data_IF_174184287842
#
_entry.id   IF_174184287842
#
_cell.length_a   1.000
_cell.length_b   1.000
_cell.length_c   1.000
_cell.angle_alpha   90.00
_cell.angle_beta   90.00
_cell.angle_gamma   90.00
#
_symmetry.space_group_name_H-M   'P 1'
#
loop_
_entity.id
_entity.type
_entity.pdbx_description
1 polymer ?
#
# COMPACT_ATOMS: atom_id res chain seq x y z
N UNK A 1 -32.08 -25.74 -45.90
CA UNK A 1 -30.92 -25.07 -46.47
C UNK A 1 -30.94 -23.70 -45.51
N UNK A 2 -30.03 -23.45 -44.92
CA UNK A 2 -28.60 -23.81 -44.48
C UNK A 2 -28.32 -22.96 -43.85
N UNK A 3 -28.64 -21.91 -42.73
CA UNK A 3 -28.08 -21.01 -42.14
C UNK A 3 -26.37 -20.95 -41.22
N UNK A 4 -25.36 -20.64 -41.53
CA UNK A 4 -24.19 -20.93 -40.86
C UNK A 4 -23.88 -19.91 -39.46
N UNK A 5 -23.38 -21.16 -38.68
CA UNK A 5 -23.41 -20.83 -37.23
C UNK A 5 -22.26 -19.31 -37.24
N UNK A 6 -22.46 -18.91 -36.59
CA UNK A 6 -21.95 -17.18 -35.41
C UNK A 6 -20.68 -18.10 -35.27
N UNK A 7 -19.74 -17.50 -36.11
CA UNK A 7 -18.03 -17.76 -35.28
C UNK A 7 -18.24 -16.95 -34.46
N UNK A 8 -18.23 -17.73 -33.30
CA UNK A 8 -17.47 -17.09 -31.58
C UNK A 8 -16.20 -17.24 -32.03
N UNK A 9 -15.78 -15.27 -31.58
CA UNK A 9 -14.86 -15.17 -31.30
C UNK A 9 -14.20 -15.20 -30.27
N UNK A 10 -13.00 -16.21 -30.37
CA UNK A 10 -12.25 -16.50 -29.16
C UNK A 10 -11.56 -15.20 -28.61
N UNK A 11 -11.90 -14.69 -27.63
CA UNK A 11 -11.53 -14.00 -27.11
C UNK A 11 -9.88 -14.34 -27.01
N UNK A 12 -9.07 -13.16 -27.71
CA UNK A 12 -7.34 -13.27 -27.30
C UNK A 12 -6.74 -12.54 -26.06
N UNK A 13 -7.76 -12.27 -25.29
CA UNK A 13 -7.71 -11.94 -24.10
C UNK A 13 -7.01 -12.81 -22.65
N UNK A 14 -7.47 -13.76 -22.93
CA UNK A 14 -7.55 -14.36 -21.69
C UNK A 14 -6.07 -15.02 -21.76
N UNK A 15 -5.32 -15.35 -22.73
CA UNK A 15 -4.26 -15.88 -22.74
C UNK A 15 -2.66 -14.97 -22.46
N UNK A 16 -2.52 -13.82 -22.75
CA UNK A 16 -2.02 -12.71 -21.48
C UNK A 16 -1.93 -12.20 -21.17
N UNK A 17 -3.34 -12.33 -19.74
CA UNK A 17 -3.26 -12.67 -18.67
C UNK A 17 -2.73 -13.63 -17.80
N UNK A 18 -3.29 -14.70 -18.00
CA UNK A 18 -2.33 -15.84 -17.77
C UNK A 18 -0.70 -15.98 -17.99
N UNK A 19 0.00 -15.20 -19.22
CA UNK A 19 1.15 -15.06 -19.18
C UNK A 19 1.89 -14.11 -18.03
N UNK A 20 1.13 -13.00 -18.29
CA UNK A 20 1.93 -11.99 -17.49
C UNK A 20 1.81 -12.73 -15.56
N UNK A 21 0.30 -13.25 -15.46
CA UNK A 21 0.71 -13.86 -14.05
C UNK A 21 1.43 -14.53 -13.65
N UNK A 22 2.22 -15.61 -14.58
CA UNK A 22 2.99 -17.11 -14.87
C UNK A 22 4.30 -16.20 -14.70
N UNK A 23 3.94 -14.79 -15.71
CA UNK A 23 6.01 -14.49 -15.45
C UNK A 23 5.97 -13.27 -14.31
N UNK A 24 4.93 -12.85 -13.26
CA UNK A 24 5.36 -12.25 -11.75
C UNK A 24 5.69 -13.37 -10.74
N UNK A 25 4.85 -14.54 -11.28
CA UNK A 25 4.90 -15.91 -10.41
C UNK A 25 6.48 -15.87 -10.52
N UNK A 26 7.05 -16.52 -11.85
CA UNK A 26 8.22 -16.66 -12.37
C UNK A 26 9.66 -15.62 -11.86
N UNK A 27 8.80 -14.33 -11.67
CA UNK A 27 9.94 -13.22 -11.03
C UNK A 27 10.12 -13.53 -9.94
N UNK A 28 8.94 -13.50 -9.08
CA UNK A 28 8.73 -13.77 -7.32
C UNK A 28 9.79 -15.00 -6.92
N UNK A 29 9.63 -16.30 -7.49
CA UNK A 29 10.17 -17.27 -7.21
C UNK A 29 11.87 -17.36 -7.67
N UNK A 30 12.46 -16.46 -8.53
CA UNK A 30 13.75 -16.02 -9.07
C UNK A 30 14.07 -15.35 -7.57
N UNK A 31 13.58 -14.32 -7.80
CA UNK A 31 13.50 -13.51 -6.14
C UNK A 31 13.86 -13.97 -5.30
N UNK A 32 13.34 -14.87 -4.91
CA UNK A 32 13.30 -15.90 -3.53
C UNK A 32 14.36 -16.52 -3.92
N UNK A 33 14.91 -17.33 -4.76
CA UNK A 33 16.35 -18.12 -4.74
C UNK A 33 17.05 -17.06 -4.59
N UNK A 34 17.28 -16.08 -5.14
CA UNK A 34 18.70 -15.17 -4.93
C UNK A 34 18.27 -14.40 -3.61
N UNK A 35 17.69 -14.15 -2.89
CA UNK A 35 17.62 -14.44 -1.57
C UNK A 35 18.28 -15.01 -0.72
N UNK A 36 17.84 -16.02 -1.00
CA UNK A 36 18.28 -17.78 -0.54
C UNK A 36 19.37 -17.45 -0.25
N UNK A 37 20.39 -18.30 -1.59
CA UNK A 37 21.63 -18.14 -2.08
C UNK A 37 22.24 -17.14 -1.54
N UNK A 38 22.23 -15.60 -1.57
CA UNK A 38 22.79 -14.39 -0.60
C UNK A 38 22.91 -13.87 1.15
N UNK A 39 21.49 -15.05 1.67
CA UNK A 39 21.61 -15.08 2.96
C UNK A 39 22.44 -16.65 3.17
N UNK A 40 22.34 -17.44 2.61
CA UNK A 40 23.36 -18.65 3.52
C UNK A 40 24.42 -18.12 2.96
N UNK A 41 25.14 -17.45 1.88
CA UNK A 41 26.27 -17.17 1.68
C UNK A 41 26.83 -16.12 3.09
N UNK A 42 25.80 -15.51 3.45
CA UNK A 42 26.15 -14.45 4.09
C UNK A 42 26.40 -14.44 5.58
N UNK A 43 24.96 -15.43 6.31
CA UNK A 43 25.01 -15.87 7.66
C UNK A 43 25.30 -17.10 7.99
N UNK A 44 25.51 -17.94 7.08
CA UNK A 44 25.44 -19.80 7.46
C UNK A 44 27.03 -20.02 8.15
N UNK A 45 28.00 -19.31 7.80
CA UNK A 45 29.29 -19.35 8.40
C UNK A 45 29.46 -18.55 9.62
N UNK A 46 28.60 -17.34 9.83
CA UNK A 46 28.29 -16.98 11.08
C UNK A 46 27.56 -17.71 12.22
N UNK A 47 26.75 -18.44 11.81
CA UNK A 47 25.64 -19.15 12.49
C UNK A 47 25.91 -20.24 13.20
N UNK A 48 26.81 -20.98 12.08
CA UNK A 48 27.79 -21.95 12.38
C UNK A 48 29.40 -21.93 13.59
N UNK A 49 29.31 -20.42 13.45
CA UNK A 49 30.88 -20.01 14.73
C UNK A 49 30.11 -20.08 15.59
N UNK A 50 28.57 -19.35 15.85
CA UNK A 50 27.72 -18.79 17.11
C UNK A 50 27.48 -20.45 17.79
N UNK A 51 26.74 -20.85 16.87
CA UNK A 51 26.10 -22.58 17.20
C UNK A 51 27.35 -23.24 18.26
N UNK A 52 28.97 -23.25 17.36
CA UNK A 52 29.94 -23.93 18.17
C UNK A 52 30.34 -23.22 19.56
N UNK A 53 30.46 -22.28 19.73
CA UNK A 53 30.88 -21.04 20.60
C UNK A 53 29.46 -21.69 21.89
N UNK A 54 28.57 -21.24 21.46
CA UNK A 54 27.03 -21.91 22.26
C UNK A 54 27.46 -23.13 22.97
N UNK A 55 27.71 -24.16 22.31
CA UNK A 55 27.87 -25.34 22.29
C UNK A 55 29.14 -25.72 23.39
N UNK A 56 30.33 -25.06 22.97
CA UNK A 56 31.40 -24.94 23.88
C UNK A 56 31.19 -24.47 25.25
N UNK A 57 30.66 -22.93 25.28
CA UNK A 57 29.88 -22.78 26.82
C UNK A 57 29.69 -23.24 27.63
N UNK A 58 27.66 -24.49 27.15
CA UNK A 58 27.57 -25.17 27.89
C UNK A 58 28.13 -26.74 27.90
N UNK A 59 29.28 -27.19 27.46
CA UNK A 59 30.03 -28.06 28.02
C UNK A 59 30.99 -27.57 28.99
N UNK A 60 31.69 -26.32 29.10
CA UNK A 60 32.17 -25.75 30.24
C UNK A 60 30.94 -25.37 31.19
N UNK A 61 30.14 -25.07 30.72
CA UNK A 61 29.15 -24.60 32.19
C UNK A 61 29.07 -26.91 32.49
N UNK A 62 28.34 -27.44 32.27
CA UNK A 62 28.52 -28.47 32.57
C UNK A 62 29.75 -29.36 33.24
N UNK A 63 30.90 -29.16 32.52
CA UNK A 63 32.22 -29.48 33.69
C UNK A 63 32.20 -29.04 34.87
N UNK A 64 32.23 -27.25 35.03
CA UNK A 64 32.75 -26.49 35.88
C UNK A 64 31.54 -26.76 36.71
N UNK A 65 30.07 -26.93 36.90
CA UNK A 65 29.29 -27.03 38.11
C UNK A 65 28.50 -28.50 37.82
N UNK A 66 28.94 -29.43 36.85
CA UNK A 66 28.21 -30.41 37.37
C UNK A 66 26.55 -30.76 36.64
N UNK A 67 26.31 -29.64 35.49
CA UNK A 67 24.95 -29.51 35.21
C UNK A 67 24.81 -31.06 34.24
N UNK A 68 23.18 -31.10 34.74
CA UNK A 68 22.77 -32.31 34.23
C UNK A 68 21.83 -32.42 32.42
N UNK A 69 21.76 -33.04 32.06
CA UNK A 69 21.14 -32.68 30.78
C UNK A 69 19.35 -32.31 30.68
N UNK A 70 18.95 -32.47 32.08
CA UNK A 70 17.90 -32.11 32.63
C UNK A 70 17.81 -30.59 32.77
N UNK A 71 18.86 -30.30 33.74
CA UNK A 71 18.99 -28.63 33.82
C UNK A 71 19.55 -27.82 32.67
N UNK A 72 20.28 -28.41 31.71
CA UNK A 72 20.38 -27.46 30.57
C UNK A 72 18.96 -27.45 29.92
N UNK A 73 18.10 -28.15 30.18
CA UNK A 73 16.66 -28.00 29.06
C UNK A 73 15.60 -27.00 30.35
N UNK A 74 15.92 -27.16 31.38
CA UNK A 74 15.41 -26.07 32.55
C UNK A 74 15.82 -24.84 32.14
N UNK A 75 17.13 -24.76 32.43
CA UNK A 75 17.90 -23.25 32.05
C UNK A 75 17.06 -23.00 30.69
N UNK A 76 17.48 -23.58 29.46
CA UNK A 76 16.99 -22.91 28.38
C UNK A 76 15.06 -22.85 28.22
N UNK A 77 14.29 -23.19 29.48
CA UNK A 77 12.98 -22.73 29.83
C UNK A 77 12.72 -21.40 30.02
N UNK A 78 13.90 -21.78 31.25
CA UNK A 78 13.99 -20.11 32.02
C UNK A 78 14.58 -18.98 31.27
N UNK A 79 15.49 -19.61 30.78
CA UNK A 79 15.89 -18.16 29.73
C UNK A 79 14.99 -17.71 28.74
N UNK A 80 14.01 -17.95 28.00
CA UNK A 80 12.98 -18.13 26.98
C UNK A 80 11.68 -17.08 27.64
N UNK A 81 11.37 -17.66 29.31
CA UNK A 81 10.91 -16.68 30.27
C UNK A 81 11.06 -15.85 30.76
N UNK A 82 12.29 -16.07 30.84
CA UNK A 82 13.30 -14.46 31.42
C UNK A 82 13.32 -13.13 30.16
N UNK A 83 13.53 -13.81 29.14
CA UNK A 83 13.72 -12.81 27.86
C UNK A 83 12.12 -11.85 27.84
N UNK A 84 10.93 -12.92 27.75
CA UNK A 84 9.57 -11.92 28.04
C UNK A 84 9.69 -11.21 29.33
N UNK A 85 10.04 -11.31 30.32
CA UNK A 85 10.41 -10.72 31.10
C UNK A 85 11.41 -9.57 31.56
N UNK A 86 12.26 -9.55 30.58
CA UNK A 86 13.62 -8.79 30.24
C UNK A 86 13.53 -7.30 30.38
N UNK A 87 12.29 -7.00 29.43
CA UNK A 87 12.01 -5.33 29.62
C UNK A 87 10.85 -4.80 30.38
N UNK A 88 10.72 -5.66 31.35
CA UNK A 88 9.80 -5.15 32.47
C UNK A 88 8.55 -5.29 32.47
N UNK A 89 7.86 -4.59 33.12
CA UNK A 89 6.05 -4.62 33.09
C UNK A 89 5.49 -4.32 31.97
N UNK A 90 5.10 -5.29 30.71
CA UNK A 90 4.81 -5.17 29.13
C UNK A 90 3.41 -4.30 29.55
N UNK A 91 2.33 -5.20 30.40
CA UNK A 91 1.12 -5.43 30.14
C UNK A 91 0.35 -4.78 31.08
N UNK A 92 0.84 -2.75 31.16
CA UNK A 92 0.12 -1.60 31.57
C UNK A 92 -0.22 -0.54 30.20
N UNK A 93 -1.09 0.03 30.61
CA UNK A 93 -1.68 0.62 29.23
C UNK A 93 -1.04 1.53 28.27
N UNK A 94 0.10 1.84 28.84
CA UNK A 94 1.56 2.57 27.04
C UNK A 94 1.83 1.04 26.55
N UNK A 95 2.14 0.02 27.20
CA UNK A 95 2.45 -1.49 26.50
C UNK A 95 1.26 -1.86 25.80
N UNK A 96 0.06 -2.09 26.85
CA UNK A 96 -0.90 -2.21 26.02
C UNK A 96 -1.13 -1.88 24.55
N UNK A 97 -1.25 -0.54 24.72
CA UNK A 97 -1.26 0.57 23.73
C UNK A 97 -0.57 0.44 22.05
N UNK A 98 1.11 0.04 22.90
CA UNK A 98 2.18 -0.49 21.70
C UNK A 98 1.49 -2.07 21.32
N UNK A 99 1.43 -2.60 21.75
CA UNK A 99 1.06 -3.74 21.18
C UNK A 99 -0.45 -3.66 19.96
N UNK A 100 -1.40 -3.06 21.08
CA UNK A 100 -2.44 -2.90 19.94
C UNK A 100 -1.84 -2.14 18.51
N UNK A 101 -1.42 -1.23 18.61
CA UNK A 101 0.05 -0.58 17.13
C UNK A 101 0.23 -1.67 16.47
N UNK A 102 0.95 -2.48 16.62
CA UNK A 102 1.78 -3.37 16.02
C UNK A 102 0.80 -4.59 15.71
N UNK A 103 0.25 -4.70 16.15
CA UNK A 103 -1.10 -5.62 16.01
C UNK A 103 -1.78 -5.07 14.38
N UNK A 104 -2.33 -4.05 14.49
CA UNK A 104 -3.02 -3.56 13.37
C UNK A 104 -2.08 -2.72 12.17
N UNK A 105 -1.14 -2.30 12.63
CA UNK A 105 -0.34 -1.74 12.02
C UNK A 105 0.32 -3.24 11.30
N UNK A 106 0.26 -4.15 11.84
CA UNK A 106 0.45 -5.45 11.44
C UNK A 106 2.64 -5.68 11.26
N UNK A 107 2.76 -5.05 12.38
CA UNK A 107 4.53 -5.06 12.26
C UNK A 107 4.44 -6.38 13.18
N UNK A 108 4.02 -6.48 14.55
CA UNK A 108 4.14 -7.54 15.05
C UNK A 108 5.57 -8.36 15.89
N UNK A 109 6.39 -7.06 15.98
CA UNK A 109 7.35 -7.49 16.68
C UNK A 109 7.66 -8.89 17.58
N UNK A 110 6.78 -9.89 18.15
CA UNK A 110 6.73 -10.67 18.84
C UNK A 110 7.60 -10.47 20.56
N UNK A 111 8.15 -9.17 20.81
CA UNK A 111 8.88 -9.05 22.47
C UNK A 111 7.26 -9.07 22.93
N UNK A 112 5.91 -8.64 22.67
CA UNK A 112 5.27 -9.11 23.80
C UNK A 112 4.38 -9.83 22.75
N UNK A 113 3.74 -10.73 23.22
CA UNK A 113 2.43 -11.51 23.00
C UNK A 113 1.53 -11.89 23.95
N UNK A 114 0.16 -12.07 23.56
CA UNK A 114 -0.86 -12.59 24.96
C UNK A 114 -1.10 -14.01 25.16
N UNK A 115 -0.67 -14.42 26.73
CA UNK A 115 -0.15 -15.35 27.20
C UNK A 115 -1.46 -16.30 27.42
N UNK A 116 -2.59 -15.53 27.67
CA UNK A 116 -3.53 -16.10 28.27
C UNK A 116 -4.93 -16.39 26.71
N UNK A 117 -5.88 -17.59 27.02
CA UNK A 117 -6.19 -18.20 25.69
C UNK A 117 -7.28 -17.27 25.43
N UNK A 118 -7.85 -16.50 26.10
CA UNK A 118 -8.84 -15.13 26.19
C UNK A 118 -8.23 -13.67 25.10
N UNK A 119 -7.22 -13.85 25.80
CA UNK A 119 -6.47 -12.64 25.03
C UNK A 119 -5.69 -13.09 23.95
N UNK A 120 -5.60 -14.20 23.03
CA UNK A 120 -5.76 -14.72 22.06
C UNK A 120 -6.48 -14.37 20.89
N UNK A 121 -7.45 -15.56 21.54
CA UNK A 121 -8.75 -14.96 21.33
C UNK A 121 -9.47 -13.72 20.67
N UNK A 122 -9.46 -12.65 21.51
CA UNK A 122 -9.57 -11.50 21.35
C UNK A 122 -8.79 -10.44 20.57
N UNK A 123 -7.41 -11.42 20.63
CA UNK A 123 -6.40 -10.58 19.47
C UNK A 123 -6.52 -11.37 17.96
N UNK A 124 -7.09 -12.28 18.04
CA UNK A 124 -7.90 -12.58 16.60
C UNK A 124 -9.09 -12.10 15.65
N UNK A 125 -9.69 -11.67 16.45
CA UNK A 125 -10.84 -10.79 16.19
C UNK A 125 -10.27 -8.79 16.34
N UNK A 126 -9.58 -8.69 17.41
CA UNK A 126 -9.23 -7.35 17.03
C UNK A 126 -8.44 -6.83 15.61
N UNK A 127 -7.70 -7.89 15.28
CA UNK A 127 -6.53 -7.68 14.05
C UNK A 127 -7.60 -8.11 13.07
N UNK A 128 -8.83 -8.99 13.01
CA UNK A 128 -9.63 -8.84 11.73
C UNK A 128 -10.55 -7.61 11.75
N UNK A 129 -10.26 -7.15 12.10
CA UNK A 129 -11.48 -6.15 11.91
C UNK A 129 -10.00 -4.60 11.91
N UNK A 130 -9.11 -4.21 12.68
CA UNK A 130 -8.58 -2.93 13.04
C UNK A 130 -7.53 -3.43 11.71
N UNK A 131 -7.16 -4.45 11.36
CA UNK A 131 -5.91 -4.39 9.87
C UNK A 131 -6.41 -3.63 8.72
N UNK A 132 -7.86 -4.06 8.38
CA UNK A 132 -8.42 -3.12 7.31
C UNK A 132 -9.06 -1.83 7.52
N UNK A 133 -9.17 -1.77 8.80
CA UNK A 133 -9.67 -0.08 9.15
C UNK A 133 -8.34 0.91 8.83
N UNK A 134 -7.44 0.00 9.24
CA UNK A 134 -5.83 0.75 9.53
C UNK A 134 -5.06 1.26 7.90
N UNK A 135 -5.68 -0.20 7.46
CA UNK A 135 -4.77 0.05 5.52
C UNK A 135 -6.04 1.19 4.85
N UNK A 136 -7.06 1.36 5.12
CA UNK A 136 -8.00 1.97 4.47
C UNK A 136 -7.28 3.99 4.91
N UNK A 137 -7.23 3.75 6.83
CA UNK A 137 -6.63 4.92 7.01
C UNK A 137 -5.36 5.72 6.04
N UNK A 138 -4.43 4.51 6.30
CA UNK A 138 -3.36 5.24 5.88
C UNK A 138 -3.35 5.28 4.28
N UNK A 139 -3.92 4.61 3.69
CA UNK A 139 -4.33 5.00 2.03
C UNK A 139 -5.04 6.15 2.01
N UNK A 140 -6.15 6.75 2.73
CA UNK A 140 -6.87 8.02 2.83
C UNK A 140 -5.92 9.20 3.00
N UNK A 141 -4.96 8.73 4.32
CA UNK A 141 -3.88 9.33 4.85
C UNK A 141 -2.75 9.67 3.37
N UNK A 142 -2.78 8.91 3.23
CA UNK A 142 -1.44 8.51 2.23
C UNK A 142 -1.82 9.67 0.50
N UNK A 143 -3.43 9.54 0.29
CA UNK A 143 -3.41 10.28 -0.64
C UNK A 143 -3.54 12.01 0.00
N UNK A 144 -3.81 12.44 1.25
CA UNK A 144 -3.58 13.60 1.57
C UNK A 144 -1.97 13.89 1.68
N UNK A 145 -1.47 13.53 2.29
CA UNK A 145 0.13 13.56 2.51
C UNK A 145 0.30 13.95 0.79
N UNK A 146 0.56 13.12 -0.27
CA UNK A 146 0.61 13.16 -1.47
C UNK A 146 0.42 14.50 -1.82
N UNK A 147 -0.79 15.00 -1.86
CA UNK A 147 -1.56 16.26 -2.27
C UNK A 147 -0.44 17.59 -1.35
N UNK A 148 -0.71 17.02 0.27
CA UNK A 148 0.57 18.11 0.70
C UNK A 148 1.98 18.34 0.07
N UNK A 149 2.93 17.23 -0.43
CA UNK A 149 3.86 17.32 -1.07
C UNK A 149 3.65 17.70 -1.97
N UNK A 150 2.29 17.53 -2.96
CA UNK A 150 2.36 18.20 -4.34
C UNK A 150 2.48 19.85 -4.28
N UNK A 151 1.51 20.40 -3.28
CA UNK A 151 1.49 21.85 -2.52
C UNK A 151 2.93 22.04 -2.15
N UNK A 152 3.39 21.85 -1.53
CA UNK A 152 4.88 22.24 -0.94
C UNK A 152 5.65 22.37 -2.00
N UNK A 153 5.54 21.20 -3.42
CA UNK A 153 6.88 21.11 -4.45
C UNK A 153 6.33 22.54 -5.36
N UNK A 154 5.26 22.44 -5.37
CA UNK A 154 4.18 24.25 -5.98
C UNK A 154 4.86 25.25 -5.57
N UNK A 155 4.98 25.22 -4.14
CA UNK A 155 5.23 26.33 -3.23
C UNK A 155 6.47 26.93 -3.47
N UNK A 156 7.61 25.58 -3.42
CA UNK A 156 8.67 25.87 -3.46
C UNK A 156 9.53 26.27 -5.32
N UNK A 157 9.11 25.60 -5.80
CA UNK A 157 9.44 26.12 -7.17
C UNK A 157 8.76 27.44 -7.37
N UNK A 158 7.34 27.65 -7.04
CA UNK A 158 7.38 29.38 -7.05
C UNK A 158 8.17 30.28 -6.09
N UNK A 159 8.93 30.39 -5.07
CA UNK A 159 9.81 30.92 -4.29
C UNK A 159 11.09 30.97 -4.99
N UNK A 160 11.24 29.59 -5.86
CA UNK A 160 12.59 29.60 -6.49
C UNK A 160 11.99 30.48 -8.10
N UNK A 161 10.81 31.11 -8.30
CA UNK A 161 10.96 32.23 -9.76
C UNK A 161 10.92 31.35 -10.50
N UNK A 162 9.76 30.55 -10.55
CA UNK A 162 9.83 29.42 -11.88
C UNK A 162 8.61 29.73 -12.31
N UNK A 163 8.30 30.74 -13.90
CA UNK A 163 7.13 30.63 -14.61
C UNK A 163 6.05 30.22 -15.01
N UNK A 164 6.43 28.93 -14.62
CA UNK A 164 4.76 27.92 -15.08
C UNK A 164 5.61 26.37 -14.56
N UNK A 165 5.47 26.52 -13.05
CA UNK A 165 5.86 25.31 -12.36
C UNK A 165 4.94 23.96 -12.28
N UNK A 166 5.32 23.45 -12.93
CA UNK A 166 4.40 21.85 -13.30
C UNK A 166 5.03 20.92 -12.50
N UNK A 167 4.52 20.02 -11.84
CA UNK A 167 5.10 18.70 -11.03
C UNK A 167 4.72 17.56 -11.86
N UNK A 168 5.73 16.92 -12.03
CA UNK A 168 5.62 15.57 -13.27
C UNK A 168 5.29 14.99 -12.24
N UNK A 169 4.94 13.24 -12.14
CA UNK A 169 4.90 12.05 -11.92
C UNK A 169 6.49 11.77 -11.75
N UNK A 170 7.38 12.26 -11.88
CA UNK A 170 8.74 11.88 -11.87
C UNK A 170 8.93 12.98 -10.44
N UNK A 171 8.87 13.89 -10.36
CA UNK A 171 9.19 14.92 -9.63
C UNK A 171 8.58 14.57 -7.94
N UNK A 172 7.07 13.56 -8.43
CA UNK A 172 6.39 13.18 -7.29
C UNK A 172 7.09 11.90 -6.32
N UNK A 173 7.97 11.10 -7.32
CA UNK A 173 8.58 9.42 -6.99
C UNK A 173 9.88 10.18 -6.12
N UNK A 174 10.29 11.13 -7.05
CA UNK A 174 11.45 11.51 -6.55
C UNK A 174 11.62 12.27 -4.91
N UNK A 175 10.34 13.26 -4.80
CA UNK A 175 10.43 13.56 -3.56
C UNK A 175 9.42 12.58 -2.48
N UNK A 176 8.53 11.56 -2.94
CA UNK A 176 8.30 10.98 -2.14
C UNK A 176 9.71 9.59 -1.40
N UNK A 177 10.32 9.57 -2.10
CA UNK A 177 11.81 8.68 -2.04
C UNK A 177 12.48 9.74 -1.27
N UNK A 178 12.86 10.74 -1.27
CA UNK A 178 13.33 11.72 -0.34
C UNK A 178 12.83 11.80 1.22
N UNK A 179 11.20 11.78 1.42
CA UNK A 179 10.77 12.13 2.14
C UNK A 179 10.77 10.53 2.94
N UNK A 180 10.91 9.26 2.31
CA UNK A 180 11.40 8.11 2.70
C UNK A 180 11.91 7.66 3.56
N UNK A 181 13.58 8.07 2.73
CA UNK A 181 14.67 8.58 3.43
C UNK A 181 14.90 9.30 4.76
N UNK A 182 14.42 10.68 4.56
CA UNK A 182 14.57 11.74 5.48
C UNK A 182 14.17 10.99 6.74
N UNK A 183 12.63 10.49 6.66
CA UNK A 183 11.89 9.88 7.77
C UNK A 183 12.71 8.55 8.38
N UNK A 184 13.40 7.89 7.37
CA UNK A 184 14.05 6.99 8.04
C UNK A 184 15.24 7.39 8.87
N UNK A 185 16.27 8.22 8.72
CA UNK A 185 17.41 9.05 8.66
C UNK A 185 17.11 9.71 10.03
N UNK A 186 15.89 10.26 10.56
CA UNK A 186 15.20 11.14 11.23
C UNK A 186 14.95 10.43 12.25
N UNK A 187 14.21 8.96 12.26
CA UNK A 187 14.03 8.50 13.02
C UNK A 187 14.98 7.39 13.73
N UNK A 188 15.86 6.91 12.72
CA UNK A 188 17.52 6.58 12.98
C UNK A 188 18.44 7.11 14.13
N UNK A 189 18.34 8.98 13.93
CA UNK A 189 19.12 9.51 14.81
C UNK A 189 18.38 9.93 15.69
N UNK A 190 17.34 9.74 16.48
CA UNK A 190 16.39 9.51 17.60
C UNK A 190 16.58 8.63 18.27
N UNK A 191 16.20 7.42 18.04
CA UNK A 191 16.89 6.23 18.20
C UNK A 191 17.64 5.75 18.93
N UNK A 192 18.93 6.21 17.90
CA UNK A 192 20.28 6.10 18.02
C UNK A 192 20.73 6.54 19.91
N UNK A 193 19.98 8.04 19.72
CA UNK A 193 20.27 8.46 20.66
C UNK A 193 19.66 8.59 22.29
N UNK A 194 18.42 7.87 22.05
CA UNK A 194 17.31 7.28 23.02
C UNK A 194 17.34 6.14 23.85
N UNK A 195 17.97 4.83 22.57
CA UNK A 195 18.56 3.34 22.80
C UNK A 195 19.68 2.95 23.32
N UNK A 196 20.68 4.26 22.64
CA UNK A 196 22.00 4.26 22.61
C UNK A 196 22.59 3.52 21.94
N UNK A 197 21.77 3.10 20.65
CA UNK A 197 22.31 2.01 19.38
C UNK A 197 23.07 2.90 18.56
N UNK A 198 24.26 2.11 17.75
CA UNK A 198 24.59 2.87 16.71
C UNK A 198 23.51 3.40 15.35
N UNK A 199 24.16 4.42 14.80
CA UNK A 199 23.06 4.60 13.56
C UNK A 199 22.92 3.67 12.89
N UNK A 200 23.41 3.02 12.52
CA UNK A 200 23.28 1.87 11.04
C UNK A 200 22.04 0.42 12.17
N UNK A 201 21.91 0.57 13.28
CA UNK A 201 21.48 -0.30 14.09
C UNK A 201 19.53 0.52 14.10
N UNK A 202 19.90 1.13 14.50
CA UNK A 202 18.66 2.47 14.90
C UNK A 202 18.30 2.25 13.21
N UNK A 203 18.80 2.52 12.36
CA UNK A 203 18.48 3.09 10.62
C UNK A 203 17.63 1.79 10.59
N UNK A 204 18.28 0.41 10.78
CA UNK A 204 17.92 -1.08 10.47
C UNK A 204 16.27 -0.73 11.18
N UNK A 205 16.50 -0.56 12.23
CA UNK A 205 15.07 -0.72 13.03
C UNK A 205 13.77 -0.42 12.32
N UNK A 206 14.33 1.27 12.28
CA UNK A 206 13.19 2.13 11.36
C UNK A 206 12.76 1.57 10.21
N UNK A 207 14.11 0.47 9.47
CA UNK A 207 13.17 0.54 8.19
C UNK A 207 12.40 -1.00 8.23
N UNK A 208 12.84 -1.97 9.04
CA UNK A 208 11.62 -3.10 9.70
C UNK A 208 10.28 -2.28 10.17
N UNK A 209 10.52 -2.03 10.77
CA UNK A 209 9.67 -1.11 11.63
C UNK A 209 8.40 -1.04 10.20
N UNK A 210 8.64 0.49 9.67
CA UNK A 210 8.09 1.23 9.01
C UNK A 210 7.76 0.40 7.76
N UNK A 211 8.81 -0.82 7.52
CA UNK A 211 8.03 -1.98 6.32
C UNK A 211 7.37 -3.00 6.78
N UNK A 212 7.14 -3.13 7.78
CA UNK A 212 5.92 -3.94 8.43
C UNK A 212 6.31 -5.20 8.44
N UNK A 213 7.89 -5.35 8.60
CA UNK A 213 8.48 -6.42 8.69
C UNK A 213 8.34 -7.18 10.30
N UNK A 214 8.82 -6.40 10.96
CA UNK A 214 8.99 -5.90 12.47
C UNK A 214 9.42 -7.47 13.15
N UNK A 215 11.03 -7.91 12.68
CA UNK A 215 11.33 -9.16 13.42
C UNK A 215 11.85 -8.95 14.51
N UNK A 216 11.69 -7.63 15.44
CA UNK A 216 11.75 -7.83 17.00
C UNK A 216 13.28 -8.21 17.28
N UNK A 217 14.35 -8.16 17.17
CA UNK A 217 15.49 -7.93 16.97
C UNK A 217 15.88 -6.73 17.76
N UNK A 218 15.53 -6.01 17.51
CA UNK A 218 15.47 -4.41 17.99
C UNK A 218 14.22 -4.08 18.10
N UNK A 219 13.93 -3.36 19.35
CA UNK A 219 12.68 -2.89 19.87
C UNK A 219 12.83 -1.77 20.60
N UNK A 220 12.14 -0.36 20.18
CA UNK A 220 12.12 0.62 21.38
C UNK A 220 11.66 0.40 22.41
N UNK A 221 11.50 1.58 23.41
CA UNK A 221 11.11 1.45 24.61
C UNK A 221 11.06 0.31 25.56
N UNK A 222 11.88 -0.85 25.11
CA UNK A 222 12.09 -1.77 25.86
C UNK A 222 13.58 -1.48 26.98
N UNK A 223 14.17 -0.55 26.96
CA UNK A 223 14.98 -0.40 27.76
C UNK A 223 15.19 0.58 29.16
N UNK A 224 15.28 0.09 30.16
CA UNK A 224 15.24 0.81 31.60
C UNK A 224 14.15 1.33 31.99
N UNK A 225 12.82 0.53 31.54
CA UNK A 225 11.59 0.91 32.09
C UNK A 225 10.46 2.23 31.72
N UNK A 226 11.65 2.33 30.34
CA UNK A 226 10.91 3.70 29.64
C UNK A 226 9.54 3.78 28.85
N UNK A 227 8.81 2.53 28.97
CA UNK A 227 7.26 2.87 28.91
C UNK A 227 6.53 3.12 30.26
N UNK A 228 7.22 3.38 31.26
CA UNK A 228 6.73 3.95 32.63
C UNK A 228 7.53 5.01 32.57
N UNK A 229 8.59 5.47 32.54
CA UNK A 229 9.10 6.31 33.01
C UNK A 229 9.87 7.35 32.22
N UNK A 230 9.30 7.60 30.75
CA UNK A 230 9.45 8.23 29.72
C UNK A 230 8.30 8.29 28.94
N UNK A 231 7.06 9.12 29.36
CA UNK A 231 6.14 9.08 28.98
C UNK A 231 5.85 10.12 27.26
N UNK A 232 7.34 11.10 27.22
CA UNK A 232 7.40 12.01 26.11
C UNK A 232 7.64 11.36 24.84
N UNK A 233 8.55 10.33 25.69
CA UNK A 233 9.61 9.39 24.36
C UNK A 233 8.80 8.31 24.07
N UNK A 234 7.61 7.75 24.99
CA UNK A 234 6.77 6.68 24.41
C UNK A 234 5.75 7.39 23.10
N UNK A 235 5.20 8.51 23.56
CA UNK A 235 4.41 9.32 22.78
C UNK A 235 5.29 9.70 21.45
N UNK A 236 6.45 10.03 21.45
CA UNK A 236 7.48 10.13 19.78
C UNK A 236 7.26 8.90 19.25
N UNK A 237 7.47 7.69 20.09
CA UNK A 237 7.84 6.59 18.89
C UNK A 237 6.55 6.04 18.82
N UNK A 238 5.28 6.32 19.03
CA UNK A 238 4.06 6.08 18.98
C UNK A 238 3.65 6.93 17.62
N UNK A 239 4.23 8.26 17.58
CA UNK A 239 3.67 9.11 16.53
C UNK A 239 5.06 8.88 15.26
N UNK A 240 5.69 8.47 15.84
CA UNK A 240 7.04 7.53 14.69
C UNK A 240 6.30 6.83 13.80
N UNK A 241 5.95 5.90 14.50
CA UNK A 241 5.67 4.98 13.54
C UNK A 241 4.24 4.86 12.79
N UNK A 242 3.42 5.71 13.04
CA UNK A 242 2.01 6.29 12.90
C UNK A 242 2.61 6.87 11.49
N UNK A 243 3.02 8.02 11.68
CA UNK A 243 3.74 9.28 10.31
C UNK A 243 4.54 8.65 9.79
N UNK A 244 5.40 7.51 9.99
CA UNK A 244 6.67 6.95 8.93
C UNK A 244 6.00 5.86 8.53
N UNK A 245 4.63 5.13 8.78
CA UNK A 245 3.89 3.92 8.68
C UNK A 245 2.77 4.89 7.13
N UNK A 246 2.51 5.78 7.56
CA UNK A 246 1.50 7.08 6.55
C UNK A 246 2.54 7.33 5.41
N UNK A 247 3.47 7.98 5.75
CA UNK A 247 4.77 7.90 4.64
C UNK A 247 5.21 7.08 3.90
N UNK A 248 5.37 6.17 4.22
CA UNK A 248 5.72 5.12 3.78
C UNK A 248 4.16 4.57 2.13
N UNK A 249 3.40 4.52 2.97
CA UNK A 249 1.92 3.93 2.38
C UNK A 249 2.18 4.78 1.46
N UNK A 250 1.96 6.24 1.34
CA UNK A 250 2.12 7.54 0.51
C UNK A 250 2.64 6.97 -0.89
N UNK A 251 4.11 6.46 -0.69
CA UNK A 251 4.95 6.32 -1.04
C UNK A 251 4.66 5.21 -2.19
N UNK A 252 4.69 3.90 -1.90
CA UNK A 252 3.83 2.80 -1.74
C UNK A 252 2.81 2.97 -3.13
N UNK A 253 1.85 3.82 -2.33
CA UNK A 253 0.56 3.86 -3.04
C UNK A 253 0.45 4.63 -4.18
N UNK A 254 1.77 5.68 -4.33
CA UNK A 254 2.05 6.49 -5.87
C UNK A 254 3.15 5.77 -6.76
N UNK A 255 3.57 4.44 -6.08
CA UNK A 255 4.00 3.55 -6.90
C UNK A 255 3.12 2.65 -7.64
N UNK A 256 2.55 1.93 -6.66
CA UNK A 256 1.23 1.10 -6.96
C UNK A 256 0.93 1.61 -7.69
N UNK A 257 0.17 2.72 -7.56
CA UNK A 257 -1.24 3.55 -9.00
C UNK A 257 -0.20 3.34 -10.35
N UNK A 258 0.94 3.83 -10.40
CA UNK A 258 1.64 4.01 -11.53
C UNK A 258 1.49 2.88 -12.28
N UNK A 259 2.12 1.46 -11.37
CA UNK A 259 2.14 0.13 -12.39
C UNK A 259 0.82 0.10 -12.55
N UNK A 260 -0.32 -0.13 -11.73
CA UNK A 260 -1.66 -0.88 -11.94
C UNK A 260 -2.28 -0.03 -13.01
N UNK A 261 -1.89 1.59 -13.31
CA UNK A 261 -2.28 2.52 -14.24
C UNK A 261 -2.02 1.88 -15.59
N UNK A 262 -0.27 1.21 -15.52
CA UNK A 262 0.42 1.27 -16.50
C UNK A 262 0.05 0.08 -17.35
N UNK A 263 -0.87 -1.16 -16.45
CA UNK A 263 -1.34 -2.48 -16.15
C UNK A 263 -2.34 -2.57 -17.37
N UNK A 264 -3.48 -1.20 -16.94
CA UNK A 264 -4.97 -1.09 -17.73
C UNK A 264 -4.63 -0.42 -18.98
N UNK A 265 -3.56 0.88 -18.60
CA UNK A 265 -3.22 1.49 -20.49
C UNK A 265 -2.62 0.14 -21.49
N UNK A 266 -2.60 -1.13 -20.60
CA UNK A 266 -1.59 -2.38 -22.51
C UNK A 266 -2.27 -2.52 -23.08
N UNK A 267 -4.00 -3.17 -22.80
CA UNK A 267 -4.78 -2.98 -23.62
C UNK A 267 -5.01 -2.43 -24.68
N UNK A 268 -5.59 -1.03 -24.09
CA UNK A 268 -6.18 0.16 -24.90
C UNK A 268 -4.84 0.42 -25.76
N UNK A 269 -3.94 0.69 -25.99
CA UNK A 269 -2.75 0.71 -26.42
C UNK A 269 -2.59 0.08 -27.43
N UNK A 270 -2.79 -1.82 -27.08
CA UNK A 270 -2.67 -2.25 -28.03
C UNK A 270 -3.76 -2.50 -29.16
N UNK A 271 -4.98 -2.37 -28.75
CA UNK A 271 -5.83 -2.45 -29.57
C UNK A 271 -5.76 -0.78 -30.77
N UNK A 272 -5.22 0.39 -30.04
CA UNK A 272 -5.18 1.16 -30.77
C UNK A 272 -4.38 1.01 -32.01
N UNK A 273 -3.20 0.64 -31.80
CA UNK A 273 -1.91 0.14 -32.19
C UNK A 273 -2.50 -1.35 -33.51
N UNK A 274 -3.69 -1.82 -33.14
CA UNK A 274 -3.62 -2.93 -34.13
C UNK A 274 -4.92 -2.40 -35.34
N UNK A 275 -5.74 -1.25 -34.75
CA UNK A 275 -6.33 -0.42 -35.82
C UNK A 275 -5.26 0.03 -36.87
N UNK A 276 -5.32 -0.22 -38.39
CA UNK A 276 -4.92 0.63 -39.34
C UNK A 276 -5.11 1.72 -39.50
N UNK A 277 -4.85 3.32 -39.37
CA UNK A 277 -5.02 4.72 -39.78
C UNK A 277 -5.99 4.63 -41.06
N UNK A 278 -7.70 4.08 -41.07
CA UNK A 278 -8.47 4.91 -41.57
C UNK A 278 -8.12 5.99 -41.97
N UNK A 279 -7.20 6.84 -42.35
CA UNK A 279 -6.87 8.38 -42.78
C UNK A 279 -7.95 8.01 -44.38
N UNK A 280 -9.03 9.02 -44.45
CA UNK A 280 -9.70 9.37 -45.51
C UNK A 280 -10.70 8.23 -45.23
N UNK A 281 -11.89 8.92 -44.72
CA UNK A 281 -13.38 8.96 -45.15
C UNK A 281 -14.21 10.36 -44.62
N UNK A 282 -15.04 10.62 -45.02
CA UNK A 282 -15.96 11.78 -45.03
C UNK A 282 -16.88 11.43 -43.77
N UNK A 283 -16.77 12.22 -42.76
CA UNK A 283 -18.25 11.39 -42.02
C UNK A 283 -19.26 11.89 -42.62
N UNK A 284 -19.66 11.10 -42.62
CA UNK A 284 -21.73 11.04 -43.39
C UNK A 284 -22.00 11.31 -42.15
N UNK A 285 -23.37 12.55 -42.49
CA UNK A 285 -24.24 12.88 -41.51
C UNK A 285 -24.96 12.85 -41.03
N UNK A 286 -25.06 11.38 -41.05
CA UNK A 286 -26.14 10.50 -40.55
C UNK A 286 -25.60 9.94 -38.57
N UNK A 287 -24.13 10.02 -38.66
CA UNK A 287 -23.85 9.57 -37.32
C UNK A 287 -23.79 10.74 -36.58
N UNK A 288 -23.91 12.11 -36.67
CA UNK A 288 -24.55 12.93 -36.09
C UNK A 288 -25.40 13.14 -35.51
N UNK A 289 -26.41 13.43 -36.28
CA UNK A 289 -27.77 12.52 -35.75
C UNK A 289 -28.21 11.77 -34.68
N UNK A 290 -27.50 10.25 -34.82
CA UNK A 290 -27.77 9.35 -34.13
C UNK A 290 -27.04 9.66 -32.45
N UNK A 291 -26.12 10.02 -32.54
CA UNK A 291 -25.24 10.41 -31.21
C UNK A 291 -26.42 12.06 -30.60
N UNK A 292 -26.78 12.50 -31.08
CA UNK A 292 -27.89 13.63 -30.38
C UNK A 292 -28.96 13.15 -30.46
N UNK A 293 -29.55 12.08 -30.79
CA UNK A 293 -30.77 11.51 -30.43
C UNK A 293 -30.32 10.61 -29.39
N UNK A 294 -29.96 9.90 -29.08
CA UNK A 294 -29.58 9.07 -27.56
C UNK A 294 -29.37 9.93 -26.65
N UNK A 295 -28.50 11.52 -27.11
CA UNK A 295 -28.41 12.18 -25.84
C UNK A 295 -29.67 12.86 -25.25
N UNK A 296 -30.82 12.82 -26.04
CA UNK A 296 -32.51 13.63 -25.22
C UNK A 296 -33.46 12.53 -24.68
N UNK A 297 -32.97 10.93 -24.72
CA UNK A 297 -33.63 10.20 -24.20
C UNK A 297 -33.27 10.10 -22.79
N UNK A 298 -32.14 10.61 -22.27
CA UNK A 298 -31.58 10.39 -20.33
C UNK A 298 -31.72 11.53 -20.22
N UNK A 299 -32.96 12.79 -20.40
CA UNK A 299 -33.07 13.80 -19.72
C UNK A 299 -34.25 15.00 -19.66
N UNK A 300 -35.41 13.74 -19.05
CA UNK A 300 -36.47 14.87 -19.13
C UNK A 300 -37.34 16.17 -18.78
N UNK A 301 -35.86 17.35 -19.51
CA UNK A 301 -36.05 18.53 -18.88
C UNK A 301 -36.39 19.40 -19.91
N UNK A 302 -35.49 19.00 -21.47
CA UNK A 302 -34.79 19.87 -22.51
C UNK A 302 -36.10 19.59 -23.91
N UNK A 303 -36.59 20.63 -23.45
CA UNK A 303 -37.30 21.56 -25.19
C UNK A 303 -36.17 22.57 -25.99
N UNK A 304 -36.31 21.33 -27.13
CA UNK A 304 -35.59 22.26 -28.11
C UNK A 304 -36.02 23.44 -28.86
N UNK A 305 -35.29 24.75 -29.34
CA UNK A 305 -35.79 25.81 -29.69
C UNK A 305 -36.30 25.73 -31.35
N UNK A 306 -37.64 25.82 -31.47
CA UNK A 306 -38.15 25.67 -33.22
C UNK A 306 -36.91 25.70 -33.99
N UNK A 307 -36.96 25.29 -35.41
CA UNK A 307 -36.38 25.39 -36.59
C UNK A 307 -37.46 25.49 -37.59
N UNK A 308 -37.74 26.36 -38.83
CA UNK A 308 -38.57 26.91 -39.43
C UNK A 308 -38.68 26.07 -40.31
N UNK A 309 -39.89 25.32 -40.50
CA UNK A 309 -40.57 24.71 -41.71
C UNK A 309 -40.73 25.31 -43.08
N UNK A 310 -39.97 24.56 -44.18
CA UNK A 310 -40.10 25.13 -45.55
C UNK A 310 -41.33 25.13 -46.24
N UNK A 311 -41.98 26.22 -46.70
CA UNK A 311 -43.01 26.34 -47.53
C UNK A 311 -43.09 25.22 -49.09
N UNK A 312 -44.12 24.56 -48.95
CA UNK A 312 -45.09 24.06 -50.44
C UNK A 312 -46.30 23.95 -49.71
N UNK A 313 -47.71 23.85 -50.57
CA UNK A 313 -47.65 24.74 -51.73
C UNK A 313 -49.19 24.08 -51.95
N UNK A 314 -50.61 24.83 -51.76
CA UNK A 314 -51.75 25.18 -53.09
C UNK A 314 -52.63 23.74 -52.71
N UNK A 315 -53.93 24.66 -52.74
CA UNK A 315 -55.25 24.30 -52.88
C UNK A 315 -55.91 24.23 -51.30
N UNK A 316 -56.96 25.77 -51.88
CA UNK A 316 -58.20 26.36 -52.30
C UNK A 316 -59.36 25.33 -51.28
N UNK A 317 -60.34 26.10 -50.75
CA UNK A 317 -61.60 26.10 -50.59
C UNK A 317 -62.36 27.35 -50.00
N UNK A 318 -63.28 28.02 -50.20
CA UNK A 318 -63.71 29.11 -49.89
C UNK A 318 -64.88 28.62 -49.43
N UNK A 319 -65.38 29.95 -48.08
CA UNK A 319 -66.60 29.74 -46.73
C UNK A 319 -67.78 29.93 -47.71
N UNK A 320 -68.87 29.11 -47.55
CA UNK A 320 -70.39 29.24 -47.58
C UNK A 320 -71.16 29.64 -46.15
N UNK A 321 -71.85 31.10 -46.34
CA UNK A 321 -72.57 31.47 -45.44
C UNK A 321 -73.46 30.70 -45.17
N UNK A 322 -74.07 31.40 -44.43
CA UNK A 322 -75.61 31.12 -43.63
C UNK A 322 -76.12 30.51 -42.27
N UNK A 323 -76.16 30.13 -41.43
CA UNK A 323 -77.83 31.39 -41.10
C UNK A 323 -78.30 31.11 -39.53
N UNK A 324 -78.70 32.22 -39.05
CA UNK A 324 -78.76 32.64 -37.92
C UNK A 324 -80.54 31.71 -37.70
N UNK A 325 -80.51 32.10 -35.98
CA UNK A 325 -81.63 31.53 -35.57
C UNK A 325 -82.04 30.57 -34.65
N UNK A 326 -82.04 30.53 -33.25
CA UNK A 326 -83.16 31.51 -32.37
C UNK A 326 -82.43 32.17 -30.78
#
# INVERSE_FOLDING_TARGET
VGAPPSRRRWCPARGKQSVRTAALILCILSYLLVGAAVFDALESEAERGRQRALAQKRGELRRKYGFSAEDDRELERLARQAEAHRAGRQWKFAGSFYFAITVITTIGYGHAAPGTDSGKVFCMFYALLGIPLTLVTFQSLGERLNALVRRLLLAAKRCLGLRRPRVSTENMVVAGLLACVATLALGAATFAHFEGWTFFHAYYYCFITLTTIGFGDFVALQSDEALQRKPPYVAFSFLYILLGLTVIGAFLNLVVLRFLAASADAPERAASRASPSRRGAPESRAHRTLQLQMHACDNPGFSPPWSPTPVRGSRADRPRARRKSI
#
